data_IF_568202085375
#
_entry.id   IF_568202085375
#
_cell.length_a   1.000
_cell.length_b   1.000
_cell.length_c   1.000
_cell.angle_alpha   90.00
_cell.angle_beta   90.00
_cell.angle_gamma   90.00
#
_symmetry.space_group_name_H-M   'P 1'
#
loop_
_entity.id
_entity.type
_entity.pdbx_description
1 polymer ?
#
# COMPACT_ATOMS: atom_id res chain seq x y z
N UNK A 1 13.76 8.05 12.16
CA UNK A 1 12.57 7.29 11.52
C UNK A 1 11.69 6.37 12.20
N UNK A 2 10.27 6.19 11.15
CA UNK A 2 9.56 5.42 12.18
C UNK A 2 9.29 3.96 11.87
N UNK A 3 9.18 3.37 12.91
CA UNK A 3 8.63 1.95 12.29
C UNK A 3 6.73 1.37 12.11
N UNK A 4 6.60 0.93 11.18
CA UNK A 4 5.57 0.59 10.58
C UNK A 4 4.95 -1.08 10.53
N UNK A 5 4.17 -1.52 10.79
CA UNK A 5 3.48 -2.86 10.04
C UNK A 5 2.44 -2.50 8.78
N UNK A 6 3.01 -3.14 7.76
CA UNK A 6 2.70 -2.80 6.49
C UNK A 6 1.79 -3.55 6.04
N UNK A 7 0.34 -4.02 5.69
CA UNK A 7 -0.40 -4.86 4.67
C UNK A 7 -0.64 -4.13 3.77
N UNK A 8 -0.03 -5.05 2.70
CA UNK A 8 0.17 -4.95 1.33
C UNK A 8 -0.88 -6.10 0.56
N UNK A 9 -1.43 -5.11 -0.18
CA UNK A 9 -2.47 -5.83 -0.77
C UNK A 9 -2.68 -5.45 -2.53
N UNK A 10 -2.37 -6.96 -3.03
CA UNK A 10 -1.76 -6.34 -4.60
C UNK A 10 -3.39 -6.94 -4.89
N UNK A 11 -4.13 -5.89 -6.33
CA UNK A 11 -5.07 -6.35 -6.08
C UNK A 11 -5.09 -6.74 -7.91
N UNK A 12 -5.52 -7.26 -8.39
CA UNK A 12 -4.92 -7.48 -10.10
C UNK A 12 -6.56 -7.60 -10.69
N UNK A 13 -7.30 -6.55 -11.68
CA UNK A 13 -8.29 -6.65 -12.33
C UNK A 13 -8.43 -7.90 -13.06
N UNK A 14 -7.66 -8.36 -13.57
CA UNK A 14 -8.01 -9.72 -14.35
C UNK A 14 -8.08 -11.10 -13.58
N UNK A 15 -7.77 -11.01 -11.91
CA UNK A 15 -7.98 -11.65 -11.17
C UNK A 15 -9.30 -11.76 -10.49
N UNK A 16 -9.47 -10.76 -10.31
CA UNK A 16 -10.81 -10.46 -9.29
C UNK A 16 -10.24 -10.64 -7.67
N UNK A 17 -11.07 -10.31 -7.03
CA UNK A 17 -10.93 -10.31 -5.37
C UNK A 17 -10.09 -11.33 -4.88
N UNK A 18 -10.94 -12.50 -5.25
CA UNK A 18 -10.06 -13.73 -4.93
C UNK A 18 -8.59 -13.92 -5.43
N UNK A 19 -7.86 -13.37 -6.11
CA UNK A 19 -6.47 -13.65 -6.60
C UNK A 19 -6.18 -12.69 -6.18
N UNK A 20 -6.34 -11.58 -4.94
CA UNK A 20 -5.91 -10.56 -4.28
C UNK A 20 -4.50 -11.51 -3.14
N UNK A 21 -3.49 -10.88 -3.68
CA UNK A 21 -2.42 -11.21 -2.47
C UNK A 21 -2.04 -10.33 -1.68
N UNK A 22 -2.16 -10.84 -0.44
CA UNK A 22 -2.22 -10.09 0.96
C UNK A 22 -0.61 -10.44 1.76
N UNK A 23 0.03 -9.39 2.17
CA UNK A 23 0.97 -9.64 2.85
C UNK A 23 1.20 -8.83 4.33
N UNK A 24 1.94 -9.14 5.09
CA UNK A 24 2.01 -7.97 6.22
C UNK A 24 3.84 -8.64 6.38
N UNK A 25 4.54 -7.10 6.41
CA UNK A 25 5.89 -6.87 6.44
C UNK A 25 5.84 -5.65 7.64
N UNK A 26 7.64 -5.45 8.51
CA UNK A 26 7.89 -4.39 9.29
C UNK A 26 8.63 -3.90 8.29
N UNK A 27 9.11 -2.37 8.63
CA UNK A 27 9.77 -1.89 7.70
C UNK A 27 9.81 -0.26 8.34
N UNK A 28 10.97 0.23 8.93
CA UNK A 28 11.32 1.62 8.80
C UNK A 28 11.20 2.77 7.90
N UNK A 29 10.55 3.65 7.79
CA UNK A 29 10.85 4.83 6.84
C UNK A 29 10.16 5.95 7.65
N UNK A 30 10.97 7.10 7.19
CA UNK A 30 10.97 8.41 7.62
C UNK A 30 9.19 8.95 7.58
N UNK A 31 8.40 8.60 6.34
CA UNK A 31 6.79 8.41 6.83
C UNK A 31 6.68 7.49 5.41
N UNK A 32 5.13 6.86 5.53
CA UNK A 32 4.04 6.25 4.60
C UNK A 32 4.74 6.43 2.80
N UNK A 33 4.62 7.83 3.20
CA UNK A 33 5.04 8.33 1.19
C UNK A 33 5.80 7.40 1.05
N UNK A 34 6.76 8.12 1.78
CA UNK A 34 8.47 8.24 1.78
C UNK A 34 8.88 6.24 1.15
N UNK A 35 8.27 5.50 1.88
CA UNK A 35 8.06 3.96 1.85
C UNK A 35 7.92 3.87 0.06
N UNK A 36 6.53 4.39 0.39
CA UNK A 36 5.76 3.71 -1.22
C UNK A 36 6.86 4.12 -2.52
N UNK A 37 6.91 5.57 -2.32
CA UNK A 37 8.03 6.08 -3.24
C UNK A 37 9.36 5.72 -3.40
N UNK A 38 10.27 4.73 -2.44
CA UNK A 38 11.36 4.24 -2.77
C UNK A 38 10.95 2.74 -3.19
N UNK A 39 9.99 1.83 -2.56
CA UNK A 39 9.85 0.61 -2.50
C UNK A 39 9.01 0.34 -4.24
N UNK A 40 7.97 1.34 -3.97
CA UNK A 40 6.14 0.98 -4.88
C UNK A 40 6.54 0.80 -6.24
N UNK A 41 6.17 0.03 -6.97
CA UNK A 41 6.49 -0.20 -8.64
C UNK A 41 5.21 0.96 -9.16
N UNK A 42 4.81 1.41 -8.54
CA UNK A 42 3.27 2.07 -9.72
C UNK A 42 3.73 3.37 -8.71
N UNK A 43 2.77 4.65 -9.23
CA UNK A 43 2.46 5.78 -8.84
C UNK A 43 1.47 5.73 -8.10
N UNK A 44 1.94 6.97 -7.13
CA UNK A 44 0.85 6.85 -5.81
C UNK A 44 -0.62 7.33 -6.92
N UNK A 45 -1.72 6.56 -6.51
CA UNK A 45 -2.88 7.62 -6.60
C UNK A 45 -3.87 8.21 -5.63
N UNK A 46 -4.04 7.82 -4.74
CA UNK A 46 -4.21 8.50 -3.24
C UNK A 46 -4.05 8.23 -1.97
N UNK A 47 -4.23 8.47 -1.37
CA UNK A 47 -3.39 9.29 -0.25
C UNK A 47 -4.67 9.28 1.24
N UNK A 48 -4.87 8.45 1.61
CA UNK A 48 -6.23 8.52 2.83
C UNK A 48 -5.68 8.09 3.92
N UNK A 49 -6.88 8.16 4.84
CA UNK A 49 -6.47 7.44 6.69
C UNK A 49 -8.17 6.60 6.44
N UNK A 50 -7.96 5.43 7.46
CA UNK A 50 -9.17 4.58 7.40
C UNK A 50 -9.97 4.62 9.27
N UNK A 51 -10.69 4.24 9.29
CA UNK A 51 -11.56 4.58 10.71
C UNK A 51 -10.77 4.75 12.23
N UNK A 52 -9.61 3.70 11.31
CA UNK A 52 -8.71 3.53 13.00
C UNK A 52 -7.58 4.32 12.86
N UNK A 53 -7.13 5.16 11.89
CA UNK A 53 -5.98 6.17 11.98
C UNK A 53 -4.75 5.97 10.95
N UNK A 54 -4.96 4.74 10.90
CA UNK A 54 -4.06 4.47 9.36
C UNK A 54 -4.16 4.93 8.82
N UNK A 55 -2.84 5.32 8.19
CA UNK A 55 -2.19 5.89 6.18
C UNK A 55 -2.71 4.72 5.63
N UNK A 56 -3.13 4.97 4.57
CA UNK A 56 -3.59 4.11 3.39
C UNK A 56 -2.72 4.92 2.00
N UNK A 57 -2.04 4.47 1.44
CA UNK A 57 -1.66 4.51 -0.12
C UNK A 57 -2.11 3.86 -0.77
N UNK A 58 -2.98 3.98 -1.90
CA UNK A 58 -3.05 3.74 -2.63
C UNK A 58 -2.74 3.88 -3.94
N UNK A 59 -1.67 2.70 -4.92
CA UNK A 59 -1.30 3.08 -6.29
C UNK A 59 -1.59 1.77 -7.30
N UNK A 60 -0.85 2.14 -8.55
CA UNK A 60 -1.75 1.58 -9.61
C UNK A 60 -1.30 2.03 -10.87
N UNK A 61 -1.20 1.46 -11.89
CA UNK A 61 -0.47 1.52 -13.43
C UNK A 61 -1.21 1.82 -14.03
N UNK A 62 -2.55 2.35 -14.01
CA UNK A 62 -3.19 2.84 -14.86
C UNK A 62 -4.06 1.64 -15.78
N UNK A 63 -3.71 0.49 -15.16
CA UNK A 63 -4.37 -0.63 -16.42
C UNK A 63 -5.36 -1.29 -15.46
N UNK A 64 -5.70 -1.32 -14.14
CA UNK A 64 -6.45 -2.18 -13.33
C UNK A 64 -5.66 -2.79 -12.50
N UNK A 65 -4.44 -2.59 -12.18
CA UNK A 65 -3.54 -3.38 -11.50
C UNK A 65 -2.97 -2.28 -10.19
N UNK A 66 -3.47 -2.40 -8.88
CA UNK A 66 -3.38 -1.98 -7.91
C UNK A 66 -2.45 -2.45 -6.72
N UNK A 67 -1.67 -1.51 -5.89
CA UNK A 67 -0.92 -1.93 -4.46
C UNK A 67 -1.57 -1.35 -3.81
N UNK A 68 -2.37 -1.44 -2.77
CA UNK A 68 -2.70 -0.69 -1.53
C UNK A 68 -2.03 -1.09 -0.40
N UNK A 69 -1.45 0.05 -0.07
CA UNK A 69 -0.70 -0.13 1.27
C UNK A 69 -1.51 0.75 2.98
N UNK A 70 -1.19 -0.13 3.71
CA UNK A 70 -1.77 0.22 5.20
C UNK A 70 -0.69 0.35 5.62
N UNK A 71 -0.52 1.72 6.36
CA UNK A 71 0.58 1.66 7.68
C UNK A 71 -0.13 1.60 8.70
N UNK A 72 0.62 0.97 9.73
CA UNK A 72 -0.07 0.95 11.33
C UNK A 72 1.36 1.33 11.90
N UNK A 73 1.44 2.24 13.21
CA UNK A 73 2.31 2.27 13.65
C UNK A 73 2.15 1.60 15.36
#
# INVERSE_FOLDING_TARGET
MNEYEIFIEDINACGGPQHAKKEWIEAEAESPEEYVKKNGRFPIMEITKNAAGDTVITTGDGSGNFLKYTFSE
#
